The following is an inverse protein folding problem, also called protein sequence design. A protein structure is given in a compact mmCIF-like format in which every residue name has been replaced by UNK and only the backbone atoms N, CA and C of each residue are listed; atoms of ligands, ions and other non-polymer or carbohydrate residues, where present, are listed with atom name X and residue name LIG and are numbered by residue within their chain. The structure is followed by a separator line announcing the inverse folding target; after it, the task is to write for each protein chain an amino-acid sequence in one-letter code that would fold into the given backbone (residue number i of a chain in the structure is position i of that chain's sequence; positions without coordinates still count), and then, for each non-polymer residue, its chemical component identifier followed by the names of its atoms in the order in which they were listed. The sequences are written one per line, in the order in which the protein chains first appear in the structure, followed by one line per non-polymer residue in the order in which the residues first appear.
data_IF_270379251699
#
_entry.id   IF_270379251699
#
_cell.length_a   1.000
_cell.length_b   1.000
_cell.length_c   1.000
_cell.angle_alpha   90.00
_cell.angle_beta   90.00
_cell.angle_gamma   90.00
#
_symmetry.space_group_name_H-M   'P 1'
#
loop_
_entity.id
_entity.type
_entity.pdbx_description
1 polymer ?
#
# COMPACT_ATOMS: atom_id res chain seq x y z
N UNK A 1 44.89 47.13 14.58
CA UNK A 1 43.71 46.16 14.26
C UNK A 1 44.01 46.35 12.28
N UNK A 2 44.40 45.58 11.74
CA UNK A 2 44.51 45.69 10.39
C UNK A 2 43.14 45.19 9.80
N UNK A 3 41.82 45.99 9.11
CA UNK A 3 40.70 45.43 8.10
C UNK A 3 41.36 44.52 7.21
N UNK A 4 41.00 43.45 7.22
CA UNK A 4 41.30 42.52 6.37
C UNK A 4 39.79 42.54 5.20
N UNK A 5 40.90 43.53 3.81
CA UNK A 5 40.15 43.33 3.04
C UNK A 5 39.22 42.44 2.21
N UNK A 6 38.28 42.10 1.88
CA UNK A 6 37.20 41.74 1.04
C UNK A 6 37.77 41.28 0.14
N UNK A 7 38.47 39.94 -0.22
CA UNK A 7 39.06 39.46 -1.73
C UNK A 7 37.52 38.89 -2.45
N UNK A 8 37.43 40.06 -3.42
CA UNK A 8 35.96 39.69 -4.08
C UNK A 8 36.17 38.27 -4.67
N UNK A 9 35.50 37.35 -4.97
CA UNK A 9 35.43 35.93 -5.07
C UNK A 9 36.20 36.40 -7.06
N UNK A 10 37.44 35.23 -6.73
CA UNK A 10 37.96 35.26 -8.00
C UNK A 10 37.41 35.32 -9.10
N UNK A 11 37.65 35.97 -10.20
CA UNK A 11 36.86 35.72 -11.70
C UNK A 11 37.28 34.51 -12.27
N UNK A 12 36.14 33.61 -12.99
CA UNK A 12 36.37 32.62 -13.58
C UNK A 12 37.47 32.10 -14.31
N UNK A 13 38.09 33.41 -14.75
CA UNK A 13 39.42 33.27 -15.78
C UNK A 13 40.75 33.06 -14.67
N UNK A 14 40.62 33.47 -13.16
CA UNK A 14 41.54 33.22 -12.22
C UNK A 14 41.55 32.28 -11.70
N UNK A 15 40.16 31.64 -11.38
CA UNK A 15 39.69 30.46 -10.94
C UNK A 15 40.40 28.98 -11.84
N UNK A 16 40.05 29.25 -12.91
CA UNK A 16 40.65 28.64 -14.10
C UNK A 16 41.94 27.99 -14.17
N UNK A 17 42.59 29.59 -14.22
CA UNK A 17 44.23 29.46 -14.10
C UNK A 17 44.78 28.67 -13.04
N UNK A 18 44.29 28.82 -11.79
CA UNK A 18 44.67 28.29 -10.56
C UNK A 18 44.68 26.94 -10.60
N UNK A 19 43.45 26.27 -10.68
CA UNK A 19 42.92 24.82 -11.31
C UNK A 19 43.80 24.43 -12.14
N UNK A 20 44.45 24.78 -13.46
CA UNK A 20 45.23 24.31 -14.31
C UNK A 20 43.98 23.94 -15.72
N UNK A 21 42.55 24.57 -15.63
CA UNK A 21 42.12 24.10 -16.50
C UNK A 21 41.60 25.30 -17.54
N UNK A 22 41.51 24.93 -19.05
CA UNK A 22 40.86 26.31 -20.00
C UNK A 22 39.85 26.83 -19.61
N UNK A 23 39.26 28.10 -20.14
CA UNK A 23 38.30 28.74 -19.69
C UNK A 23 36.65 28.06 -20.57
N UNK A 24 37.48 27.62 -21.21
CA UNK A 24 36.57 27.10 -22.85
C UNK A 24 35.93 25.52 -22.15
N UNK A 25 36.92 25.04 -21.49
CA UNK A 25 37.13 23.53 -21.15
C UNK A 25 35.65 23.55 -20.19
N UNK A 26 36.13 24.80 -18.88
CA UNK A 26 35.23 25.07 -17.91
C UNK A 26 33.53 25.60 -18.42
N UNK A 27 33.53 26.45 -19.08
CA UNK A 27 32.07 26.18 -19.46
C UNK A 27 31.30 25.31 -20.25
N UNK A 28 32.39 24.75 -21.06
CA UNK A 28 32.17 23.13 -21.50
C UNK A 28 31.23 21.85 -20.65
N UNK A 29 32.54 21.98 -19.84
CA UNK A 29 32.17 20.51 -18.78
C UNK A 29 30.65 21.36 -17.81
N UNK A 30 30.81 22.06 -17.33
CA UNK A 30 29.93 22.84 -16.65
C UNK A 30 28.18 23.09 -17.39
N UNK A 31 28.42 23.50 -18.73
CA UNK A 31 26.75 23.22 -19.80
C UNK A 31 26.72 21.79 -19.59
N UNK A 32 27.67 20.93 -19.73
CA UNK A 32 27.22 19.62 -19.40
C UNK A 32 26.47 19.05 -18.22
N UNK A 33 27.33 19.73 -17.29
CA UNK A 33 27.29 19.41 -15.93
C UNK A 33 26.53 19.59 -14.59
N UNK A 34 25.91 21.73 -15.42
CA UNK A 34 24.88 22.41 -14.76
C UNK A 34 23.35 22.02 -14.73
N UNK A 35 22.97 21.48 -13.62
CA UNK A 35 21.42 21.02 -13.73
C UNK A 35 20.75 22.53 -14.45
N UNK A 36 20.09 21.86 -15.03
CA UNK A 36 19.41 22.97 -15.66
C UNK A 36 17.89 23.61 -14.36
N UNK A 37 18.17 24.42 -14.13
CA UNK A 37 17.34 25.30 -13.89
C UNK A 37 15.93 24.81 -13.47
N UNK A 38 14.95 23.97 -14.20
CA UNK A 38 14.04 23.23 -14.74
C UNK A 38 13.90 21.70 -14.01
N UNK A 39 15.11 21.20 -13.59
CA UNK A 39 15.65 20.34 -13.12
C UNK A 39 15.92 20.52 -10.95
N UNK A 40 16.18 21.88 -11.08
CA UNK A 40 16.55 21.63 -9.75
C UNK A 40 15.03 21.98 -9.26
N UNK A 41 14.29 22.83 -9.90
CA UNK A 41 12.69 23.11 -9.57
C UNK A 41 12.27 21.83 -9.31
N UNK A 42 12.14 21.21 -10.08
CA UNK A 42 11.60 19.55 -10.26
C UNK A 42 11.71 19.09 -8.94
N UNK A 43 13.35 18.49 -8.23
CA UNK A 43 13.79 18.60 -7.49
C UNK A 43 13.29 18.38 -5.88
N UNK A 44 13.20 20.29 -6.20
CA UNK A 44 12.66 20.72 -5.06
C UNK A 44 11.77 20.12 -4.54
N UNK A 45 10.21 20.28 -5.45
CA UNK A 45 9.13 20.21 -5.38
C UNK A 45 9.05 18.73 -5.16
N UNK A 46 8.99 17.47 -5.94
CA UNK A 46 9.68 16.32 -5.42
C UNK A 46 9.77 15.74 -4.51
N UNK A 47 11.32 16.50 -3.88
CA UNK A 47 11.08 16.21 -2.46
C UNK A 47 10.28 17.03 -1.13
N UNK A 48 9.95 18.06 -1.64
CA UNK A 48 8.65 18.62 -0.46
C UNK A 48 7.50 17.51 -0.30
N UNK A 49 7.34 17.53 -1.46
CA UNK A 49 5.46 16.47 -1.79
C UNK A 49 5.99 15.17 -0.92
N UNK A 50 7.10 14.33 -1.46
CA UNK A 50 7.42 13.46 -0.48
C UNK A 50 7.56 13.43 0.66
N UNK A 51 8.49 13.98 1.24
CA UNK A 51 8.41 14.53 2.45
C UNK A 51 6.82 14.69 3.18
N UNK A 52 6.37 15.38 2.67
CA UNK A 52 4.88 15.57 2.66
C UNK A 52 4.12 14.37 3.10
N UNK A 53 4.03 13.42 1.88
CA UNK A 53 3.70 11.88 1.73
C UNK A 53 4.51 11.10 1.95
N UNK A 54 5.00 10.58 3.36
CA UNK A 54 5.94 9.87 3.09
C UNK A 54 5.35 8.29 2.59
N UNK A 55 4.15 8.30 2.39
CA UNK A 55 3.62 6.96 2.25
C UNK A 55 3.24 6.72 0.66
N UNK A 56 3.98 7.54 -0.40
CA UNK A 56 3.55 7.68 -1.47
C UNK A 56 4.48 7.43 -2.29
N UNK A 57 4.38 6.35 -2.65
CA UNK A 57 5.35 6.10 -4.29
C UNK A 57 5.21 7.66 -5.45
N UNK A 58 6.08 7.01 -6.49
CA UNK A 58 6.06 8.10 -7.52
C UNK A 58 5.43 8.60 -8.55
N UNK A 59 3.88 7.37 -8.45
CA UNK A 59 2.77 7.48 -9.29
C UNK A 59 1.90 8.33 -8.56
N UNK A 60 2.15 8.07 -7.60
CA UNK A 60 1.33 9.47 -6.38
C UNK A 60 1.91 10.50 -6.21
N UNK A 61 3.05 10.78 -6.43
CA UNK A 61 3.77 11.52 -6.32
C UNK A 61 3.68 12.60 -7.29
N UNK A 62 3.94 12.20 -8.72
CA UNK A 62 3.43 12.12 -10.39
C UNK A 62 2.04 12.55 -10.06
N UNK A 63 0.80 12.17 -9.69
CA UNK A 63 -0.25 12.91 -10.08
C UNK A 63 -0.32 14.33 -9.39
N UNK A 64 0.19 14.79 -8.07
CA UNK A 64 0.68 15.64 -6.96
C UNK A 64 1.28 17.09 -7.79
N UNK A 65 2.23 16.63 -8.22
CA UNK A 65 3.03 17.27 -9.18
C UNK A 65 2.22 17.75 -10.45
N UNK A 66 1.51 16.52 -11.20
CA UNK A 66 0.18 17.14 -12.29
C UNK A 66 -0.57 18.41 -11.68
N UNK A 67 -1.42 17.91 -10.48
CA UNK A 67 -2.08 19.23 -9.67
C UNK A 67 -1.73 20.33 -9.48
N UNK A 68 -0.31 20.43 -9.26
CA UNK A 68 0.80 21.49 -9.10
C UNK A 68 1.32 21.99 -10.35
N UNK A 69 0.40 21.86 -11.58
CA UNK A 69 0.89 22.31 -12.97
C UNK A 69 1.98 21.68 -13.40
N UNK A 70 2.94 20.53 -12.92
CA UNK A 70 3.98 19.87 -13.48
C UNK A 70 3.74 18.71 -14.39
N UNK A 71 3.82 18.95 -15.85
CA UNK A 71 4.09 17.65 -16.74
C UNK A 71 5.31 17.28 -16.89
N UNK A 72 5.25 16.08 -16.05
CA UNK A 72 6.32 15.26 -15.94
C UNK A 72 6.11 13.55 -16.03
N UNK A 73 7.12 12.86 -16.92
CA UNK A 73 6.50 11.34 -17.00
C UNK A 73 6.68 10.73 -15.52
N UNK A 74 6.45 9.78 -15.46
CA UNK A 74 6.81 9.09 -14.13
C UNK A 74 7.85 8.32 -14.43
N UNK A 75 8.49 8.20 -14.98
CA UNK A 75 9.71 7.44 -15.13
C UNK A 75 10.82 8.60 -14.55
N UNK A 76 10.96 9.37 -15.13
CA UNK A 76 11.22 10.88 -13.97
C UNK A 76 11.65 11.04 -12.86
N UNK A 77 10.10 11.24 -12.50
CA UNK A 77 9.83 11.25 -11.42
C UNK A 77 10.68 10.04 -10.36
N UNK A 78 10.29 8.62 -10.67
CA UNK A 78 10.89 7.57 -10.50
C UNK A 78 12.34 7.59 -10.19
N UNK A 79 13.13 8.18 -11.38
CA UNK A 79 14.61 8.49 -11.07
C UNK A 79 15.22 9.05 -10.20
N UNK A 80 14.48 10.54 -9.94
CA UNK A 80 14.90 11.87 -9.08
C UNK A 80 14.77 11.20 -7.74
N UNK A 81 13.23 10.42 -7.42
CA UNK A 81 13.08 10.28 -5.98
C UNK A 81 13.82 8.73 -5.54
N UNK A 82 14.79 8.20 -6.57
CA UNK A 82 15.49 6.92 -6.82
C UNK A 82 17.20 7.62 -6.42
N UNK A 83 17.36 8.80 -7.11
CA UNK A 83 18.79 9.33 -6.55
C UNK A 83 18.63 10.23 -5.07
N UNK A 84 17.20 10.39 -4.90
CA UNK A 84 17.28 11.45 -3.36
C UNK A 84 17.05 10.22 -2.29
N UNK A 85 16.79 8.78 -2.85
CA UNK A 85 16.55 8.24 -1.87
C UNK A 85 14.95 8.12 -0.76
N UNK A 86 14.30 9.10 -2.36
CA UNK A 86 13.05 9.58 -1.09
C UNK A 86 11.77 8.08 -1.55
N UNK A 87 12.11 7.03 -1.47
CA UNK A 87 11.31 6.19 -2.24
C UNK A 87 10.52 5.66 -0.91
N UNK A 88 9.31 5.40 -1.15
CA UNK A 88 8.08 5.43 -0.40
C UNK A 88 8.41 3.78 0.47
N UNK A 89 8.51 4.62 2.04
CA UNK A 89 8.32 3.49 2.91
C UNK A 89 6.92 2.75 3.46
N UNK A 90 7.00 1.47 2.89
CA UNK A 90 5.78 1.15 2.76
C UNK A 90 5.67 0.43 4.29
N UNK A 91 5.26 0.64 5.54
CA UNK A 91 5.17 0.15 6.80
C UNK A 91 3.81 -0.90 5.81
N UNK A 92 4.07 -2.34 6.73
CA UNK A 92 3.42 -3.19 6.08
C UNK A 92 2.19 -3.03 7.05
N UNK A 93 1.05 -3.41 6.14
CA UNK A 93 -0.73 -3.18 6.80
C UNK A 93 -0.68 -3.88 8.27
N UNK A 94 -1.01 -3.28 9.63
CA UNK A 94 -1.61 -4.14 10.66
C UNK A 94 -2.53 -4.85 9.98
N UNK A 95 -2.12 -6.34 10.42
CA UNK A 95 -3.27 -7.76 10.51
C UNK A 95 -3.59 -8.26 12.01
N UNK A 96 -4.31 -7.54 12.28
CA UNK A 96 -5.08 -8.23 13.78
C UNK A 96 -4.60 -10.06 13.62
N UNK A 97 -3.95 -10.53 14.48
CA UNK A 97 -3.59 -11.61 14.00
C UNK A 97 -5.36 -12.29 15.39
N UNK A 98 -6.09 -12.93 14.06
CA UNK A 98 -6.90 -13.88 14.20
C UNK A 98 -6.84 -14.82 14.81
N UNK A 99 -5.76 -15.52 14.13
CA UNK A 99 -5.33 -17.09 14.85
C UNK A 99 -4.05 -17.36 15.55
N UNK A 100 -3.85 -17.61 16.77
CA UNK A 100 -2.82 -17.90 17.54
C UNK A 100 -2.66 -19.64 17.04
N UNK A 101 -1.31 -19.84 16.05
CA UNK A 101 -1.22 -20.72 15.59
C UNK A 101 -0.43 -21.39 16.38
N UNK A 102 0.05 -20.67 16.92
CA UNK A 102 1.69 -21.29 18.47
C UNK A 102 0.84 -21.23 19.81
N UNK A 103 0.17 -22.43 19.69
CA UNK A 103 -1.08 -22.63 20.75
C UNK A 103 -0.25 -24.70 21.19
N UNK A 104 -0.27 -24.84 22.43
CA UNK A 104 -0.15 -26.17 23.04
C UNK A 104 -1.15 -27.01 22.40
N UNK A 105 -2.82 -26.78 22.22
CA UNK A 105 -3.39 -27.32 21.78
C UNK A 105 -2.90 -28.97 20.79
N UNK A 106 -3.95 -29.88 20.67
CA UNK A 106 -3.91 -30.86 20.01
C UNK A 106 -4.09 -30.43 18.41
N UNK A 107 -3.11 -30.58 17.74
CA UNK A 107 -3.80 -30.70 16.30
C UNK A 107 -4.24 -31.85 15.33
N UNK A 108 -5.45 -31.53 15.20
CA UNK A 108 -5.81 -32.39 14.31
C UNK A 108 -5.86 -32.75 12.85
N UNK A 109 -5.73 -33.84 12.25
CA UNK A 109 -5.28 -33.83 10.78
C UNK A 109 -6.63 -33.10 10.09
N UNK A 110 -6.72 -32.98 8.94
CA UNK A 110 -7.39 -32.01 7.94
C UNK A 110 -8.00 -33.24 7.11
N UNK A 111 -9.19 -33.77 7.78
CA UNK A 111 -9.62 -35.07 6.86
C UNK A 111 -10.51 -35.00 5.51
N UNK A 112 -10.09 -33.62 5.50
CA UNK A 112 -11.16 -33.18 3.93
C UNK A 112 -10.09 -32.76 2.90
N UNK A 113 -8.38 -33.06 3.45
CA UNK A 113 -7.54 -33.10 2.54
C UNK A 113 -7.17 -33.94 1.84
N UNK A 114 -7.97 -33.82 0.09
CA UNK A 114 -7.60 -35.51 -0.66
C UNK A 114 -9.05 -36.19 -0.52
N UNK A 115 -10.02 -35.62 0.36
CA UNK A 115 -11.41 -36.26 -0.46
C UNK A 115 -11.96 -36.09 -1.73
N UNK A 116 -11.94 -37.02 -2.24
CA UNK A 116 -13.41 -37.26 -3.71
C UNK A 116 -14.58 -37.06 -2.70
N UNK A 117 -14.94 -35.90 -3.60
CA UNK A 117 -16.83 -35.89 -3.13
C UNK A 117 -17.39 -36.79 -4.24
N UNK A 118 -18.40 -37.66 -3.93
CA UNK A 118 -19.39 -38.06 -4.83
C UNK A 118 -20.61 -37.62 -4.92
N UNK A 119 -21.43 -36.96 -3.71
CA UNK A 119 -22.47 -36.38 -3.65
C UNK A 119 -22.51 -35.69 -2.51
N UNK A 120 -24.07 -34.78 -2.66
CA UNK A 120 -24.29 -33.76 -1.86
C UNK A 120 -24.63 -34.78 -0.37
N UNK A 121 -24.60 -33.28 0.68
CA UNK A 121 -23.81 -34.04 2.14
C UNK A 121 -22.95 -34.75 2.51
N UNK A 122 -21.59 -34.89 2.35
CA UNK A 122 -20.51 -35.53 2.14
C UNK A 122 -19.28 -34.55 2.91
N UNK A 123 -19.62 -33.22 2.87
CA UNK A 123 -18.59 -32.32 2.76
C UNK A 123 -19.12 -31.31 3.44
N UNK A 124 -19.34 -30.55 4.43
CA UNK A 124 -19.78 -28.81 4.93
C UNK A 124 -18.51 -28.18 4.89
N UNK A 125 -18.81 -27.00 4.30
CA UNK A 125 -17.40 -26.02 4.46
C UNK A 125 -18.53 -24.69 5.06
N UNK A 126 -17.87 -23.95 6.39
CA UNK A 126 -18.65 -22.95 6.83
C UNK A 126 -17.64 -22.03 6.93
N UNK A 127 -18.05 -20.53 6.60
CA UNK A 127 -16.71 -19.52 6.21
C UNK A 127 -17.93 -18.37 7.42
N UNK A 128 -17.32 -17.44 8.19
CA UNK A 128 -17.93 -16.39 8.72
C UNK A 128 -16.95 -15.09 8.05
N UNK A 129 -18.05 -14.33 7.49
CA UNK A 129 -17.50 -13.05 6.92
C UNK A 129 -18.21 -11.72 7.48
N UNK A 130 -17.72 -10.52 7.11
CA UNK A 130 -17.76 -9.52 7.91
C UNK A 130 -18.43 -8.53 6.80
N UNK A 131 -19.52 -7.84 7.61
CA UNK A 131 -20.61 -7.27 6.23
C UNK A 131 -20.52 -5.54 6.80
N UNK A 132 -19.45 -4.62 5.90
CA UNK A 132 -19.74 -3.56 6.21
C UNK A 132 -21.17 -2.82 5.84
N UNK A 133 -21.79 -2.37 7.26
CA UNK A 133 -23.18 -1.75 6.82
C UNK A 133 -22.42 -0.22 7.02
N UNK A 134 -23.51 1.05 6.70
CA UNK A 134 -23.04 2.59 6.73
C UNK A 134 -23.06 2.78 8.13
N UNK A 135 -23.74 2.26 9.35
CA UNK A 135 -23.54 2.60 10.75
C UNK A 135 -22.81 1.35 11.29
N UNK A 136 -22.54 0.01 11.28
CA UNK A 136 -21.79 -0.97 12.06
C UNK A 136 -21.58 -1.97 11.03
N UNK A 137 -21.05 -3.46 11.64
CA UNK A 137 -20.79 -4.36 11.40
C UNK A 137 -21.96 -5.25 11.59
N UNK A 138 -22.00 -6.06 10.50
CA UNK A 138 -22.65 -7.20 10.56
C UNK A 138 -21.98 -8.89 10.11
N UNK A 139 -22.54 -9.73 10.88
CA UNK A 139 -21.28 -10.70 10.88
C UNK A 139 -22.40 -12.31 9.84
N UNK A 140 -22.20 -12.62 8.80
CA UNK A 140 -22.40 -13.37 8.01
C UNK A 140 -22.09 -15.07 8.04
N UNK A 141 -22.36 -15.99 8.98
CA UNK A 141 -22.28 -17.29 8.43
C UNK A 141 -23.38 -17.78 7.43
N UNK A 142 -22.08 -18.68 6.53
CA UNK A 142 -22.42 -18.93 5.50
C UNK A 142 -22.30 -20.64 5.82
N UNK A 143 -23.01 -21.97 5.42
CA UNK A 143 -23.14 -23.26 5.37
C UNK A 143 -22.92 -23.92 3.85
N UNK A 144 -21.92 -23.76 3.43
CA UNK A 144 -21.95 -24.43 1.98
C UNK A 144 -22.18 -25.91 2.04
N UNK A 145 -22.81 -27.13 1.43
CA UNK A 145 -22.58 -27.87 0.60
C UNK A 145 -21.39 -28.42 -0.27
N UNK A 146 -20.34 -29.13 0.10
CA UNK A 146 -19.03 -29.12 -0.83
C UNK A 146 -18.75 -29.32 -2.04
N UNK A 147 -20.11 -30.30 -2.72
CA UNK A 147 -20.30 -31.13 -3.68
C UNK A 147 -20.71 -30.25 -4.61
N UNK A 148 -22.23 -29.94 -4.43
CA UNK A 148 -23.04 -28.88 -5.19
C UNK A 148 -23.07 -27.57 -5.32
N UNK A 149 -22.12 -27.39 -4.53
CA UNK A 149 -21.88 -25.61 -4.07
C UNK A 149 -22.73 -24.96 -3.34
N UNK A 150 -24.05 -25.04 -3.19
CA UNK A 150 -24.97 -24.50 -3.07
C UNK A 150 -24.87 -24.00 -1.06
N UNK A 151 -25.73 -23.09 -1.28
CA UNK A 151 -25.79 -22.98 0.32
C UNK A 151 -27.01 -23.36 0.66
N UNK A 152 -26.99 -24.46 1.75
CA UNK A 152 -27.52 -25.03 2.61
C UNK A 152 -27.78 -24.06 4.14
N UNK A 153 -27.30 -23.58 4.72
CA UNK A 153 -27.29 -22.79 5.79
C UNK A 153 -26.85 -21.40 5.85
N UNK A 154 -27.88 -20.16 6.41
CA UNK A 154 -26.79 -19.18 6.87
C UNK A 154 -27.51 -18.59 8.24
N UNK A 155 -26.84 -17.58 8.70
CA UNK A 155 -27.27 -16.29 9.71
C UNK A 155 -26.61 -15.14 9.80
N UNK A 156 -27.33 -14.53 9.55
CA UNK A 156 -26.92 -12.97 10.31
C UNK A 156 -27.15 -12.54 11.41
N UNK A 157 -25.52 -11.94 12.43
CA UNK A 157 -26.00 -11.36 13.54
C UNK A 157 -25.26 -9.74 13.61
N UNK A 158 -25.43 -9.25 14.68
CA UNK A 158 -24.23 -7.90 14.85
C UNK A 158 -23.61 -8.76 15.62
N UNK A 159 -22.98 -9.84 16.30
CA UNK A 159 -21.87 -10.56 16.85
C UNK A 159 -21.02 -11.40 16.55
N UNK A 160 -20.19 -12.35 16.82
CA UNK A 160 -19.52 -12.87 16.71
C UNK A 160 -19.53 -13.95 17.89
N UNK A 161 -20.72 -14.57 17.95
CA UNK A 161 -21.03 -15.55 19.55
C UNK A 161 -21.07 -17.07 18.97
N UNK A 162 -21.20 -18.07 19.25
CA UNK A 162 -21.17 -19.32 18.84
C UNK A 162 -22.43 -19.36 18.58
N UNK A 163 -23.82 -18.65 18.77
CA UNK A 163 -24.92 -18.32 18.79
C UNK A 163 -25.28 -18.91 17.13
N UNK A 164 -24.59 -17.99 16.60
CA UNK A 164 -24.22 -17.16 15.14
C UNK A 164 -24.17 -18.44 14.14
N UNK A 165 -22.90 -19.51 14.32
CA UNK A 165 -22.20 -20.48 14.00
C UNK A 165 -23.70 -21.75 14.20
N UNK A 166 -24.14 -22.18 15.44
CA UNK A 166 -25.02 -23.09 15.30
C UNK A 166 -26.73 -22.46 14.48
N UNK A 167 -27.04 -21.13 14.60
CA UNK A 167 -27.78 -20.95 14.43
C UNK A 167 -27.93 -21.39 12.67
N UNK A 168 -26.66 -21.04 12.22
CA UNK A 168 -26.57 -21.25 10.48
C UNK A 168 -26.73 -22.50 9.97
N UNK A 169 -25.96 -23.39 10.76
CA UNK A 169 -26.20 -25.05 10.85
C UNK A 169 -27.75 -25.84 10.87
N UNK A 170 -28.20 -24.95 11.76
CA UNK A 170 -29.93 -25.12 11.91
C UNK A 170 -30.87 -25.27 10.61
N UNK A 171 -30.86 -24.54 9.71
CA UNK A 171 -31.34 -23.70 8.69
C UNK A 171 -31.34 -24.94 7.52
N UNK A 172 -32.62 -25.65 7.61
CA UNK A 172 -33.12 -26.31 6.38
C UNK A 172 -34.32 -26.03 5.83
N UNK A 173 -33.99 -25.90 4.69
CA UNK A 173 -34.95 -25.34 4.20
C UNK A 173 -36.30 -25.67 4.29
N UNK A 174 -37.66 -24.79 3.97
CA UNK A 174 -37.71 -23.88 2.92
C UNK A 174 -38.43 -22.31 3.52
N UNK A 175 -37.77 -21.57 3.33
CA UNK A 175 -38.45 -20.26 2.84
C UNK A 175 -38.99 -19.69 4.26
N UNK A 176 -38.25 -18.62 4.95
CA UNK A 176 -38.96 -17.01 5.27
C UNK A 176 -37.82 -16.54 5.86
N UNK A 177 -37.64 -15.07 5.11
CA UNK A 177 -36.47 -14.07 5.97
C UNK A 177 -37.00 -13.55 6.87
N UNK A 178 -36.86 -14.19 8.56
CA UNK A 178 -36.33 -13.30 9.67
C UNK A 178 -35.39 -12.15 9.33
N UNK A 179 -35.44 -10.94 9.13
CA UNK A 179 -35.50 -9.71 9.62
C UNK A 179 -35.40 -9.58 11.04
N UNK A 180 -34.72 -9.23 12.48
CA UNK A 180 -34.51 -9.13 13.34
C UNK A 180 -35.96 -7.40 13.79
N UNK A 181 -37.08 -7.20 13.58
CA UNK A 181 -37.47 -6.17 13.47
C UNK A 181 -36.37 -5.73 14.73
N UNK A 182 -36.26 -4.55 14.29
CA UNK A 182 -35.54 -3.43 15.09
C UNK A 182 -36.95 -2.02 15.64
#
# INVERSE_FOLDING_TARGET
MTAHVPHGSPGIEQMCRLAGVSRAGYYRHWRQSAPRQEETGLRDVIQRLALANRHYGYRRIGALLGREGWQVNHKRVLRVMGEDNLLCLRTRPFVPRTTDSRHSWRVVPNLARGMELTGVNQLWVVDITYLHLAEQFAYLAVVLDAFSRKVIGWALELHLRASLAVDAQKWRSPHVFRFPAV
#
